data_IF_351628434492
#
_entry.id   IF_351628434492
#
_cell.length_a   1.000
_cell.length_b   1.000
_cell.length_c   1.000
_cell.angle_alpha   90.00
_cell.angle_beta   90.00
_cell.angle_gamma   90.00
#
_symmetry.space_group_name_H-M   'P 1'
#
loop_
_entity.id
_entity.type
_entity.pdbx_description
1 polymer ?
#
# COMPACT_ATOMS: atom_id res chain seq x y z
N UNK A 1 -30.49 -26.05 -4.24
CA UNK A 1 -30.28 -25.94 -5.61
C UNK A 1 -30.69 -24.62 -5.59
N UNK A 2 -30.13 -24.12 -6.83
CA UNK A 2 -29.88 -22.80 -8.01
C UNK A 2 -30.41 -21.56 -7.06
N UNK A 3 -29.07 -20.94 -7.50
CA UNK A 3 -28.58 -19.71 -7.96
C UNK A 3 -30.16 -19.12 -8.37
N UNK A 4 -30.17 -17.73 -8.52
CA UNK A 4 -30.15 -16.86 -9.75
C UNK A 4 -30.70 -15.27 -9.75
N UNK A 5 -29.78 -14.00 -9.92
CA UNK A 5 -29.81 -13.03 -10.18
C UNK A 5 -31.26 -11.98 -9.82
N UNK A 6 -30.65 -10.91 -8.78
CA UNK A 6 -31.40 -9.68 -9.18
C UNK A 6 -30.53 -8.86 -10.28
N UNK A 7 -31.09 -8.66 -11.32
CA UNK A 7 -30.85 -7.61 -12.13
C UNK A 7 -31.58 -6.55 -12.02
N UNK A 8 -31.20 -5.15 -12.15
CA UNK A 8 -32.05 -4.15 -12.39
C UNK A 8 -32.93 -3.56 -11.57
N UNK A 9 -32.40 -2.57 -10.97
CA UNK A 9 -33.53 -1.81 -10.42
C UNK A 9 -33.78 -0.37 -10.75
N UNK A 10 -34.74 -0.10 -12.09
CA UNK A 10 -34.94 0.79 -13.04
C UNK A 10 -35.88 1.42 -12.40
N UNK A 11 -35.53 2.86 -11.50
CA UNK A 11 -35.74 3.99 -10.73
C UNK A 11 -37.11 4.46 -12.47
N UNK A 12 -37.99 3.91 -11.94
CA UNK A 12 -39.86 5.09 -12.31
C UNK A 12 -40.63 4.98 -11.18
N UNK A 13 -41.42 5.93 -10.68
CA UNK A 13 -42.83 5.84 -10.00
C UNK A 13 -42.69 6.30 -8.72
N UNK A 14 -42.33 7.23 -8.29
CA UNK A 14 -43.19 7.56 -6.96
C UNK A 14 -43.18 9.10 -7.21
N UNK A 15 -44.73 9.02 -7.65
CA UNK A 15 -45.47 10.43 -7.22
C UNK A 15 -46.70 10.19 -6.87
N UNK A 16 -47.24 10.26 -5.85
CA UNK A 16 -48.67 10.38 -5.32
C UNK A 16 -49.33 11.42 -5.28
N UNK A 17 -50.14 11.72 -6.19
CA UNK A 17 -51.58 12.56 -6.12
C UNK A 17 -52.43 12.33 -5.85
N UNK A 18 -53.02 12.77 -4.83
CA UNK A 18 -54.01 13.08 -3.80
C UNK A 18 -55.10 13.17 -4.85
N UNK A 19 -56.41 12.16 -5.08
CA UNK A 19 -57.98 12.43 -5.64
C UNK A 19 -58.74 13.56 -5.20
N UNK A 20 -59.04 14.84 -5.20
CA UNK A 20 -59.54 15.30 -4.70
C UNK A 20 -60.83 15.37 -6.45
N UNK A 21 -61.65 14.88 -5.98
CA UNK A 21 -63.16 14.87 -7.11
C UNK A 21 -64.15 16.39 -6.84
N UNK A 22 -63.88 17.14 -7.18
CA UNK A 22 -65.12 18.19 -7.31
C UNK A 22 -65.73 17.87 -8.00
N UNK A 23 -67.04 17.58 -8.61
CA UNK A 23 -68.16 17.54 -9.51
C UNK A 23 -68.69 19.53 -8.93
N UNK A 24 -68.38 19.99 -10.24
CA UNK A 24 -69.37 20.89 -10.80
C UNK A 24 -68.91 22.03 -10.34
N UNK A 25 -68.09 23.29 -10.67
CA UNK A 25 -67.66 24.58 -11.37
C UNK A 25 -67.49 24.97 -12.67
N UNK A 26 -67.60 26.61 -12.33
CA UNK A 26 -67.62 26.66 -13.87
C UNK A 26 -66.74 27.09 -14.42
N UNK A 27 -66.70 27.27 -16.24
CA UNK A 27 -65.74 26.96 -16.95
C UNK A 27 -64.52 28.81 -16.72
N UNK A 28 -64.80 29.67 -16.16
CA UNK A 28 -64.46 31.00 -15.88
C UNK A 28 -63.59 30.87 -14.66
N UNK A 29 -63.65 30.26 -13.30
CA UNK A 29 -62.53 30.16 -12.79
C UNK A 29 -60.79 29.25 -12.75
N UNK A 30 -60.91 28.78 -13.79
CA UNK A 30 -60.50 27.39 -14.04
C UNK A 30 -59.25 28.59 -14.59
N UNK A 31 -59.36 29.44 -15.46
CA UNK A 31 -58.52 29.87 -15.92
C UNK A 31 -57.84 31.81 -15.26
N UNK A 32 -58.54 31.86 -14.37
CA UNK A 32 -57.65 32.35 -13.16
C UNK A 32 -56.98 31.98 -12.23
N UNK A 33 -56.84 30.35 -12.02
CA UNK A 33 -55.84 29.95 -11.35
C UNK A 33 -54.65 28.92 -11.86
N UNK A 34 -55.19 29.47 -13.43
CA UNK A 34 -53.96 28.83 -14.00
C UNK A 34 -52.62 29.32 -14.14
N UNK A 35 -52.93 30.85 -13.96
CA UNK A 35 -52.00 32.01 -13.97
C UNK A 35 -51.66 32.09 -12.56
N UNK A 36 -52.04 31.84 -11.76
CA UNK A 36 -51.33 31.80 -10.30
C UNK A 36 -50.26 30.88 -10.23
N UNK A 37 -50.86 29.14 -10.87
CA UNK A 37 -50.38 28.32 -10.64
C UNK A 37 -48.72 27.79 -11.49
N UNK A 38 -48.43 29.17 -12.42
CA UNK A 38 -47.46 29.06 -12.90
C UNK A 38 -46.36 30.09 -12.28
N UNK A 39 -46.85 30.80 -11.34
CA UNK A 39 -45.57 31.90 -10.42
C UNK A 39 -45.16 31.14 -9.21
N UNK A 40 -44.93 29.86 -8.77
CA UNK A 40 -44.83 29.49 -7.81
C UNK A 40 -44.08 28.31 -8.02
N UNK A 41 -43.32 28.38 -9.00
CA UNK A 41 -42.04 26.92 -8.74
C UNK A 41 -40.71 28.15 -8.11
N UNK A 42 -40.47 27.69 -6.51
CA UNK A 42 -39.82 28.68 -5.97
C UNK A 42 -38.73 28.85 -6.52
N UNK A 43 -38.05 29.90 -6.54
CA UNK A 43 -36.88 30.52 -6.70
C UNK A 43 -35.53 29.61 -6.71
N UNK A 44 -35.75 28.93 -5.16
CA UNK A 44 -35.27 28.51 -4.13
C UNK A 44 -34.93 26.64 -4.86
N UNK A 45 -35.35 26.61 -5.43
CA UNK A 45 -35.53 24.64 -6.43
C UNK A 45 -35.07 24.99 -7.57
N UNK A 46 -34.84 26.18 -8.30
CA UNK A 46 -34.21 26.25 -9.47
C UNK A 46 -32.45 26.41 -9.45
N UNK A 47 -32.57 27.04 -8.13
CA UNK A 47 -30.96 27.66 -8.19
C UNK A 47 -30.03 26.19 -6.75
N UNK A 48 -31.11 25.52 -6.57
CA UNK A 48 -30.30 24.56 -6.07
C UNK A 48 -30.62 23.40 -6.82
N UNK A 49 -31.38 23.37 -8.03
CA UNK A 49 -31.44 22.13 -8.68
C UNK A 49 -29.44 22.64 -9.51
N UNK A 50 -29.60 23.81 -10.23
CA UNK A 50 -28.52 24.46 -11.41
C UNK A 50 -27.46 24.77 -10.12
N UNK A 51 -27.30 24.23 -8.72
CA UNK A 51 -26.33 24.42 -7.99
C UNK A 51 -25.42 22.71 -8.22
N UNK A 52 -27.18 21.86 -8.15
CA UNK A 52 -26.54 20.59 -8.28
C UNK A 52 -25.67 19.72 -9.66
N UNK A 53 -26.38 20.70 -10.43
CA UNK A 53 -26.11 20.51 -11.92
C UNK A 53 -24.22 21.10 -11.88
N UNK A 54 -24.42 22.19 -11.85
CA UNK A 54 -22.93 22.77 -11.73
C UNK A 54 -22.01 22.00 -10.99
N UNK A 55 -22.42 21.37 -9.71
CA UNK A 55 -21.35 20.59 -8.64
C UNK A 55 -21.09 19.26 -9.63
N UNK A 56 -22.28 18.34 -10.27
CA UNK A 56 -21.96 17.29 -11.14
C UNK A 56 -20.83 17.06 -12.55
N UNK A 57 -21.86 18.60 -13.35
CA UNK A 57 -21.03 18.93 -14.00
C UNK A 57 -19.26 19.30 -13.77
N UNK A 58 -18.86 20.21 -12.73
CA UNK A 58 -17.37 20.56 -12.22
C UNK A 58 -17.05 18.83 -11.85
N UNK A 59 -17.32 17.68 -11.38
CA UNK A 59 -16.85 16.36 -10.96
C UNK A 59 -16.88 15.38 -12.08
N UNK A 60 -17.71 15.80 -13.45
CA UNK A 60 -17.40 15.32 -14.23
C UNK A 60 -16.30 15.36 -15.54
N UNK A 61 -15.73 16.95 -14.79
CA UNK A 61 -14.56 17.52 -15.77
C UNK A 61 -13.44 17.31 -15.11
N UNK A 62 -13.71 17.28 -13.97
CA UNK A 62 -12.53 17.11 -12.97
C UNK A 62 -12.08 15.38 -13.39
N UNK A 63 -13.26 14.55 -13.31
CA UNK A 63 -12.69 13.31 -13.47
C UNK A 63 -12.29 12.93 -14.86
N UNK A 64 -12.80 14.01 -15.80
CA UNK A 64 -12.02 13.55 -17.18
C UNK A 64 -9.99 14.39 -17.37
N UNK A 65 -10.21 15.02 -16.37
CA UNK A 65 -8.75 15.86 -16.34
C UNK A 65 -7.67 14.58 -15.33
N UNK A 66 -8.18 13.93 -13.98
CA UNK A 66 -7.77 12.89 -13.56
C UNK A 66 -7.91 11.59 -14.65
N UNK A 67 -8.68 11.17 -15.41
CA UNK A 67 -8.61 9.94 -16.68
C UNK A 67 -7.25 11.02 -17.12
N UNK A 68 -7.20 11.93 -17.98
CA UNK A 68 -6.01 12.51 -18.63
C UNK A 68 -4.61 12.44 -18.00
N UNK A 69 -4.42 12.57 -16.63
CA UNK A 69 -3.53 12.82 -15.53
C UNK A 69 -2.69 10.90 -15.76
N UNK A 70 -3.91 10.13 -15.48
CA UNK A 70 -3.80 8.51 -15.20
C UNK A 70 -2.31 8.20 -16.50
N UNK A 71 -2.82 8.42 -17.90
CA UNK A 71 -2.52 7.72 -19.15
C UNK A 71 -1.17 7.75 -19.21
N UNK A 72 -0.53 9.09 -18.32
CA UNK A 72 0.52 9.82 -18.26
C UNK A 72 1.17 9.09 -17.48
N UNK A 73 1.08 8.56 -16.19
CA UNK A 73 1.43 7.84 -14.98
C UNK A 73 2.09 6.88 -15.05
N UNK A 74 1.50 5.69 -16.01
CA UNK A 74 1.55 3.88 -15.85
C UNK A 74 3.32 4.03 -16.43
N UNK A 75 3.88 5.10 -15.89
CA UNK A 75 5.44 4.62 -16.29
C UNK A 75 6.18 4.84 -15.44
N UNK A 76 5.76 5.30 -14.02
CA UNK A 76 6.80 6.22 -12.70
C UNK A 76 6.69 4.50 -11.77
N UNK A 77 7.96 3.63 -12.19
CA UNK A 77 8.43 2.91 -10.83
C UNK A 77 8.48 4.42 -10.03
N UNK A 78 8.49 3.86 -8.60
CA UNK A 78 9.13 4.99 -7.76
C UNK A 78 10.80 4.76 -7.87
N UNK A 79 11.26 5.27 -8.48
CA UNK A 79 12.77 5.58 -8.36
C UNK A 79 13.72 5.50 -6.66
N UNK A 80 12.50 6.11 -6.23
CA UNK A 80 13.09 6.28 -4.49
C UNK A 80 13.13 5.36 -3.41
N UNK A 81 11.48 4.31 -3.86
CA UNK A 81 11.66 3.35 -2.90
C UNK A 81 13.12 2.25 -3.40
N UNK A 82 13.77 2.23 -4.99
CA UNK A 82 14.50 1.31 -4.91
C UNK A 82 16.69 1.81 -3.72
N UNK A 83 16.26 3.18 -3.66
CA UNK A 83 17.18 3.43 -3.20
C UNK A 83 17.18 3.51 -1.71
N UNK A 84 15.95 3.21 -0.77
CA UNK A 84 16.03 2.89 0.24
C UNK A 84 15.96 1.68 0.62
N UNK A 85 16.22 0.43 -0.12
CA UNK A 85 16.58 -0.62 -0.34
C UNK A 85 18.17 -1.38 -0.67
N UNK A 86 19.14 -0.26 -0.79
CA UNK A 86 20.88 -0.28 -0.87
C UNK A 86 21.17 -1.13 0.20
N UNK A 87 20.78 -1.22 1.39
CA UNK A 87 21.10 -1.85 2.16
C UNK A 87 21.37 -3.26 2.25
N UNK A 88 20.74 -4.18 1.56
CA UNK A 88 20.43 -5.24 0.93
C UNK A 88 21.20 -6.55 0.37
N UNK A 89 21.55 -5.40 -0.59
CA UNK A 89 23.26 -5.64 -2.13
C UNK A 89 24.47 -5.93 -1.60
N UNK A 90 24.69 -4.97 -0.27
CA UNK A 90 25.93 -4.73 0.46
C UNK A 90 26.14 -6.47 1.82
N UNK A 91 24.61 -6.46 2.04
CA UNK A 91 24.61 -8.09 3.11
C UNK A 91 25.49 -9.47 1.90
N UNK A 92 24.59 -9.19 0.79
CA UNK A 92 24.88 -10.31 0.23
C UNK A 92 26.27 -10.08 -0.51
N UNK A 93 26.98 -9.00 -0.78
CA UNK A 93 28.26 -8.82 -1.25
C UNK A 93 29.01 -9.05 -0.03
N UNK A 94 28.72 -8.80 1.28
CA UNK A 94 29.84 -9.39 2.46
C UNK A 94 29.85 -10.63 2.62
N UNK A 95 28.96 -11.08 2.39
CA UNK A 95 28.68 -12.48 2.25
C UNK A 95 29.60 -13.41 1.10
N UNK A 96 29.92 -12.49 0.18
CA UNK A 96 30.43 -13.04 -0.72
C UNK A 96 31.82 -12.53 -0.76
N UNK A 97 32.38 -11.39 -0.22
CA UNK A 97 34.00 -10.95 0.18
C UNK A 97 34.33 -11.68 1.42
N UNK A 98 33.62 -12.52 2.42
CA UNK A 98 33.89 -13.88 3.11
C UNK A 98 34.37 -15.04 2.48
N UNK A 99 34.07 -14.80 1.09
CA UNK A 99 34.30 -16.58 0.17
C UNK A 99 35.49 -16.37 -0.62
N UNK A 100 36.06 -15.06 -0.69
CA UNK A 100 37.34 -14.41 -0.94
C UNK A 100 38.86 -14.23 -0.71
N UNK A 101 38.58 -14.44 0.99
CA UNK A 101 39.40 -14.03 1.94
C UNK A 101 39.60 -15.81 2.85
N UNK A 102 39.53 -16.67 2.22
CA UNK A 102 39.34 -17.83 3.09
C UNK A 102 39.98 -18.81 2.18
N UNK A 103 40.65 -18.55 1.08
CA UNK A 103 41.53 -19.29 0.44
C UNK A 103 42.93 -18.50 0.12
N UNK A 104 43.91 -18.63 1.63
CA UNK A 104 45.33 -18.41 1.55
C UNK A 104 45.91 -19.02 3.04
N UNK A 105 46.23 -20.00 3.26
CA UNK A 105 47.23 -20.95 4.14
C UNK A 105 46.75 -21.98 4.08
N UNK A 106 47.43 -23.11 4.05
CA UNK A 106 48.90 -23.79 4.42
C UNK A 106 48.89 -24.29 2.59
N UNK A 107 50.07 -24.82 2.05
CA UNK A 107 51.91 -25.18 2.77
C UNK A 107 52.41 -24.72 1.86
N UNK A 108 54.02 -24.65 2.41
CA UNK A 108 55.54 -24.87 1.78
C UNK A 108 55.90 -25.90 1.11
N UNK A 109 56.79 -26.41 0.00
CA UNK A 109 57.84 -25.83 -0.19
C UNK A 109 58.44 -26.73 -1.07
N UNK A 110 59.01 -26.70 -2.25
CA UNK A 110 59.98 -27.05 -2.99
C UNK A 110 60.60 -26.39 -4.38
N UNK A 111 61.66 -26.15 -4.79
CA UNK A 111 62.63 -25.68 -5.38
C UNK A 111 62.30 -26.08 -6.96
N UNK A 112 62.90 -25.43 -7.54
CA UNK A 112 64.41 -25.05 -8.97
C UNK A 112 63.33 -25.13 -10.26
N UNK A 113 63.85 -23.85 -11.26
CA UNK A 113 64.25 -23.94 -12.26
C UNK A 113 63.90 -24.34 -13.74
N UNK A 114 63.59 -24.32 -14.77
CA UNK A 114 63.89 -23.22 -15.71
C UNK A 114 63.10 -23.08 -17.28
N UNK A 115 63.34 -21.76 -17.80
CA UNK A 115 62.96 -21.26 -19.11
C UNK A 115 61.70 -22.11 -19.43
N UNK A 116 60.75 -21.15 -20.26
CA UNK A 116 61.08 -20.27 -22.05
C UNK A 116 60.25 -19.93 -22.25
N UNK A 117 60.12 -19.11 -23.03
CA UNK A 117 59.72 -17.96 -24.06
C UNK A 117 58.05 -17.68 -24.36
N UNK A 118 57.30 -17.29 -25.21
CA UNK A 118 57.10 -15.81 -25.83
C UNK A 118 55.79 -15.75 -26.37
N UNK A 119 55.93 -14.57 -26.68
CA UNK A 119 54.88 -14.13 -27.30
C UNK A 119 53.22 -14.46 -27.64
N UNK A 120 51.69 -13.85 -27.64
CA UNK A 120 51.84 -12.42 -28.01
C UNK A 120 50.45 -11.90 -27.77
N UNK A 121 50.26 -10.40 -27.79
CA UNK A 121 48.76 -9.45 -27.93
C UNK A 121 47.77 -10.26 -28.73
N UNK A 122 46.80 -9.46 -28.75
CA UNK A 122 45.96 -8.40 -28.08
C UNK A 122 44.51 -8.99 -29.07
N UNK A 123 43.46 -8.52 -28.31
CA UNK A 123 42.22 -8.27 -29.03
C UNK A 123 41.22 -9.41 -29.34
N UNK A 124 39.55 -9.50 -29.03
CA UNK A 124 38.37 -8.27 -29.04
C UNK A 124 37.69 -9.39 -28.61
N UNK A 125 36.56 -8.82 -27.97
CA UNK A 125 34.99 -9.06 -28.43
C UNK A 125 34.71 -10.60 -28.33
N UNK A 126 33.71 -10.51 -27.55
CA UNK A 126 32.20 -10.96 -27.62
C UNK A 126 31.27 -11.35 -26.78
N UNK A 127 30.61 -10.70 -26.04
CA UNK A 127 29.74 -10.86 -24.60
C UNK A 127 28.39 -11.47 -25.71
N UNK A 128 28.50 -13.20 -25.19
CA UNK A 128 27.45 -13.43 -25.97
C UNK A 128 26.39 -13.95 -24.34
N UNK A 129 25.58 -14.41 -23.49
CA UNK A 129 24.53 -14.78 -23.08
C UNK A 129 24.63 -15.70 -23.12
N UNK A 130 24.34 -17.22 -22.41
CA UNK A 130 23.15 -18.31 -22.00
C UNK A 130 23.32 -18.57 -20.78
N UNK A 131 21.93 -18.05 -20.63
CA UNK A 131 21.01 -18.68 -19.49
C UNK A 131 20.52 -20.20 -20.04
N UNK A 132 20.79 -20.67 -19.42
CA UNK A 132 20.31 -22.37 -19.32
C UNK A 132 20.38 -22.88 -17.96
N UNK A 133 20.43 -23.03 -16.91
CA UNK A 133 20.36 -23.64 -15.70
C UNK A 133 19.02 -23.95 -15.34
N UNK A 134 18.40 -24.88 -15.65
CA UNK A 134 17.27 -25.42 -15.17
C UNK A 134 16.96 -25.17 -13.78
N UNK A 135 16.09 -24.72 -13.28
CA UNK A 135 16.00 -24.74 -11.79
C UNK A 135 15.54 -26.28 -11.24
N UNK A 136 16.31 -27.26 -10.93
CA UNK A 136 16.30 -28.38 -10.44
C UNK A 136 14.85 -28.36 -8.98
N UNK A 137 14.03 -28.23 -8.71
CA UNK A 137 13.06 -28.67 -7.77
C UNK A 137 13.91 -27.75 -6.17
N UNK A 138 13.21 -26.86 -6.27
CA UNK A 138 14.00 -25.75 -5.35
C UNK A 138 12.82 -26.07 -4.10
N UNK A 139 13.54 -26.79 -2.57
CA UNK A 139 13.06 -27.83 -1.75
C UNK A 139 11.68 -27.25 -1.46
N UNK A 140 10.38 -27.32 -1.39
CA UNK A 140 9.40 -26.74 -1.34
C UNK A 140 9.23 -26.35 0.62
N UNK A 141 9.18 -25.50 0.38
CA UNK A 141 9.39 -25.16 2.09
C UNK A 141 7.79 -25.11 2.21
N UNK A 142 7.65 -26.04 3.74
CA UNK A 142 6.61 -25.89 4.36
C UNK A 142 6.61 -24.15 4.68
N UNK A 143 5.36 -23.38 3.92
CA UNK A 143 5.07 -22.22 4.93
C UNK A 143 4.11 -21.83 5.59
N UNK A 144 3.37 -22.96 5.37
CA UNK A 144 2.28 -23.06 6.48
C UNK A 144 3.14 -23.28 8.04
N UNK A 145 3.93 -24.42 7.96
CA UNK A 145 4.54 -25.02 9.20
C UNK A 145 5.31 -23.27 9.77
N UNK A 146 6.42 -22.89 8.78
CA UNK A 146 6.88 -21.53 9.14
C UNK A 146 6.04 -20.04 9.69
N UNK A 147 4.81 -20.39 9.16
CA UNK A 147 4.02 -19.04 9.30
C UNK A 147 3.34 -19.17 11.19
N UNK A 148 3.17 -20.63 10.71
CA UNK A 148 2.44 -21.54 12.22
C UNK A 148 3.17 -21.24 13.43
N UNK A 149 4.70 -21.59 13.09
CA UNK A 149 5.67 -21.19 14.27
C UNK A 149 6.05 -20.01 14.84
N UNK A 150 5.90 -18.91 13.70
CA UNK A 150 6.11 -17.61 13.93
C UNK A 150 4.50 -16.41 14.86
N UNK A 151 3.50 -17.32 14.32
CA UNK A 151 2.30 -16.84 14.86
C UNK A 151 2.07 -17.31 16.31
N UNK A 152 2.99 -18.11 16.71
CA UNK A 152 2.41 -18.98 18.10
C UNK A 152 3.73 -17.64 18.77
N UNK A 153 4.57 -17.32 18.00
CA UNK A 153 5.62 -16.02 18.96
C UNK A 153 5.22 -15.05 18.49
N UNK A 154 4.26 -14.64 18.13
CA UNK A 154 3.61 -13.27 18.10
C UNK A 154 1.95 -13.24 17.37
N UNK A 155 1.33 -14.01 18.50
CA UNK A 155 -0.28 -14.06 18.86
C UNK A 155 -0.77 -12.60 18.81
N UNK A 156 -0.04 -11.61 19.16
CA UNK A 156 -0.51 -10.28 19.45
C UNK A 156 -0.24 -9.23 18.14
N UNK A 157 0.41 -10.38 16.52
CA UNK A 157 0.34 -9.47 15.47
C UNK A 157 -0.73 -8.56 14.70
N UNK A 158 -0.24 -7.04 15.10
CA UNK A 158 -1.25 -6.55 14.50
C UNK A 158 -1.17 -5.39 13.71
N UNK A 159 -1.64 -4.36 13.18
CA UNK A 159 -1.08 -3.24 13.31
C UNK A 159 -0.77 -1.84 14.15
N UNK A 160 0.32 -1.38 14.24
CA UNK A 160 1.19 -1.33 15.72
C UNK A 160 0.85 0.41 15.73
N UNK A 161 -0.50 1.18 14.55
CA UNK A 161 -1.06 2.55 14.77
C UNK A 161 -2.17 2.41 15.30
N UNK A 162 -2.54 2.95 16.46
CA UNK A 162 -3.74 3.85 16.26
C UNK A 162 -4.54 4.50 15.71
N UNK A 163 -5.88 3.92 15.42
CA UNK A 163 -6.90 4.25 15.11
C UNK A 163 -8.07 3.91 15.33
N UNK A 164 -9.55 4.82 15.27
CA UNK A 164 -10.73 4.50 15.07
C UNK A 164 -11.37 4.28 14.29
N UNK A 165 -11.28 4.90 13.39
CA UNK A 165 -11.68 4.52 11.77
C UNK A 165 -10.82 4.92 10.38
N UNK A 166 -11.12 4.26 9.45
CA UNK A 166 -10.55 4.19 7.79
C UNK A 166 -9.25 5.50 8.04
N UNK A 167 -10.38 6.83 7.92
CA UNK A 167 -10.08 7.81 7.61
C UNK A 167 -8.88 8.09 9.03
N UNK A 168 -8.98 7.91 10.47
CA UNK A 168 -7.56 8.09 10.82
C UNK A 168 -6.87 7.29 10.64
N UNK A 169 -6.85 5.81 10.34
CA UNK A 169 -5.78 5.22 9.71
C UNK A 169 -5.27 5.38 8.37
N UNK A 170 -5.83 6.05 7.57
CA UNK A 170 -5.60 6.83 6.38
C UNK A 170 -4.17 7.78 6.49
N UNK A 171 -4.87 8.32 7.67
CA UNK A 171 -4.05 9.77 7.74
C UNK A 171 -2.64 9.33 8.82
N UNK A 172 -2.48 7.96 9.50
CA UNK A 172 -2.04 7.83 10.53
C UNK A 172 -0.65 7.31 9.34
N UNK A 173 -1.47 6.64 8.03
CA UNK A 173 -0.69 5.73 7.18
C UNK A 173 0.51 6.62 6.67
N UNK A 174 -0.42 7.85 5.80
CA UNK A 174 0.69 8.99 5.28
C UNK A 174 1.99 9.48 6.20
N UNK A 175 1.38 9.86 7.61
CA UNK A 175 2.31 10.16 8.73
C UNK A 175 3.44 8.78 9.40
N UNK A 176 3.29 7.70 8.85
CA UNK A 176 4.32 6.77 9.07
C UNK A 176 5.22 6.74 8.42
N UNK A 177 4.93 7.30 6.61
CA UNK A 177 6.04 7.82 5.76
C UNK A 177 7.39 8.23 6.65
N UNK A 178 8.34 7.22 6.81
CA UNK A 178 9.80 7.74 6.86
C UNK A 178 9.71 7.73 8.69
N UNK A 179 8.45 7.20 9.64
CA UNK A 179 8.37 7.95 10.88
C UNK A 179 7.98 6.77 11.85
N UNK A 180 8.64 6.74 13.05
CA UNK A 180 8.27 5.24 14.05
C UNK A 180 6.77 5.47 14.18
N UNK A 181 6.18 4.05 14.80
CA UNK A 181 4.83 4.49 14.79
C UNK A 181 4.67 4.73 16.08
N UNK A 182 5.27 4.39 16.99
CA UNK A 182 5.59 5.34 18.27
C UNK A 182 5.62 6.99 18.55
N UNK A 183 6.03 7.37 17.25
CA UNK A 183 6.04 8.96 17.23
C UNK A 183 4.57 9.27 16.57
N UNK A 184 4.05 8.67 15.22
CA UNK A 184 2.84 8.80 15.16
C UNK A 184 1.99 8.33 15.92
N UNK A 185 1.64 7.46 16.73
CA UNK A 185 0.58 7.16 17.36
C UNK A 185 0.44 8.51 18.84
N UNK A 186 1.94 9.20 18.98
CA UNK A 186 1.84 10.47 19.99
C UNK A 186 1.43 11.40 19.91
N UNK A 187 1.65 11.35 18.30
CA UNK A 187 0.66 12.84 17.86
C UNK A 187 -0.77 12.68 17.49
N UNK A 188 -0.90 11.43 16.90
CA UNK A 188 -2.31 11.18 16.64
C UNK A 188 -3.36 11.02 18.16
N UNK A 189 -2.71 10.73 19.02
CA UNK A 189 -3.47 11.25 20.15
C UNK A 189 -4.42 12.11 20.46
N UNK A 190 -3.26 13.31 20.04
CA UNK A 190 -4.27 15.05 20.11
C UNK A 190 -4.30 15.14 19.09
N UNK A 191 -4.34 15.01 17.83
CA UNK A 191 -4.69 15.21 16.68
C UNK A 191 -6.13 14.87 16.58
N UNK A 192 -6.12 13.49 16.41
CA UNK A 192 -7.44 13.15 16.25
C UNK A 192 -8.66 13.29 17.59
N UNK A 193 -8.21 13.88 18.69
CA UNK A 193 -9.58 14.39 19.69
C UNK A 193 -9.90 15.72 18.99
N UNK A 194 -9.24 16.78 18.33
CA UNK A 194 -9.61 17.76 17.72
C UNK A 194 -10.03 17.52 15.89
N UNK A 195 -9.63 16.49 15.31
CA UNK A 195 -9.73 16.09 13.92
C UNK A 195 -9.94 15.13 13.96
N UNK A 196 -10.69 14.44 13.19
CA UNK A 196 -10.98 12.75 12.95
C UNK A 196 -11.27 12.66 11.59
N UNK A 197 -12.23 13.66 10.97
CA UNK A 197 -12.80 13.57 9.63
C UNK A 197 -12.28 13.91 8.48
N UNK A 198 -12.34 13.71 7.31
CA UNK A 198 -11.94 14.41 5.76
C UNK A 198 -12.18 15.98 6.14
N UNK A 199 -13.75 16.17 6.23
CA UNK A 199 -14.00 17.61 6.60
C UNK A 199 -13.54 18.65 7.44
N UNK A 200 -13.00 18.20 8.41
CA UNK A 200 -11.93 18.59 9.47
C UNK A 200 -10.84 19.06 8.92
N UNK A 201 -9.99 17.99 8.18
CA UNK A 201 -8.95 18.24 7.63
C UNK A 201 -8.55 19.18 6.62
N UNK A 202 -9.98 18.72 5.20
CA UNK A 202 -9.99 19.50 4.42
C UNK A 202 -10.48 21.57 5.11
N UNK A 203 -11.03 21.56 6.07
CA UNK A 203 -11.35 23.02 6.47
C UNK A 203 -9.98 23.55 7.00
N UNK A 204 -8.77 22.63 7.36
CA UNK A 204 -7.83 23.64 7.86
C UNK A 204 -6.73 24.36 6.96
N UNK A 205 -6.00 25.14 7.23
CA UNK A 205 -4.37 25.42 6.21
C UNK A 205 -3.83 24.13 6.57
N UNK A 206 -2.80 24.44 5.42
CA UNK A 206 -1.39 23.70 5.29
C UNK A 206 -0.84 24.14 7.03
N UNK A 207 -0.82 25.04 7.45
CA UNK A 207 0.13 25.98 8.13
C UNK A 207 -0.51 24.82 9.26
N UNK A 208 -1.71 25.22 10.10
CA UNK A 208 -2.53 24.48 11.01
C UNK A 208 -1.84 23.42 11.31
N UNK A 209 -2.29 22.46 10.01
CA UNK A 209 -1.78 20.99 9.74
C UNK A 209 -0.44 21.00 10.31
N UNK A 210 0.47 21.48 9.78
CA UNK A 210 1.82 21.97 9.68
C UNK A 210 2.34 21.82 11.40
N UNK A 211 1.87 22.58 11.81
CA UNK A 211 2.18 22.82 13.52
C UNK A 211 1.59 21.78 14.23
N UNK A 212 0.57 20.80 14.41
CA UNK A 212 0.23 19.90 14.68
C UNK A 212 1.16 18.33 14.45
N UNK A 213 1.51 18.55 13.00
CA UNK A 213 2.20 16.91 12.70
C UNK A 213 3.89 17.47 12.91
N UNK A 214 4.52 18.51 12.62
CA UNK A 214 5.52 19.12 12.84
C UNK A 214 6.87 17.94 13.54
N UNK A 215 6.34 17.11 14.55
CA UNK A 215 7.14 16.12 14.77
C UNK A 215 7.32 14.90 14.27
N UNK A 216 6.40 14.54 13.34
CA UNK A 216 6.46 13.54 12.49
C UNK A 216 7.33 13.26 11.40
N UNK A 217 8.68 14.39 10.74
CA UNK A 217 9.39 14.47 9.99
C UNK A 217 8.55 14.77 8.61
N UNK A 218 9.52 15.50 7.75
CA UNK A 218 8.88 15.44 6.02
C UNK A 218 7.49 16.01 6.50
N UNK A 219 7.20 16.97 7.50
CA UNK A 219 5.62 17.48 7.66
C UNK A 219 5.18 18.27 6.90
N UNK A 220 6.10 19.22 6.44
CA UNK A 220 5.92 20.28 5.19
C UNK A 220 5.06 19.06 3.96
N UNK A 221 5.57 18.25 3.29
CA UNK A 221 5.04 17.61 2.42
C UNK A 221 3.90 16.64 2.90
N UNK A 222 4.15 16.06 3.99
CA UNK A 222 2.55 15.16 4.89
C UNK A 222 1.53 16.24 5.16
N UNK A 223 1.85 17.38 5.22
CA UNK A 223 0.49 18.26 5.68
C UNK A 223 -0.15 18.56 4.18
N UNK A 224 0.73 19.12 2.99
CA UNK A 224 0.35 18.96 1.85
C UNK A 224 -0.57 17.91 0.99
N UNK A 225 0.01 16.25 1.42
CA UNK A 225 -0.71 15.61 1.25
C UNK A 225 -1.97 15.24 2.17
N UNK A 226 -2.04 15.27 3.62
CA UNK A 226 -2.91 15.40 4.31
C UNK A 226 -4.02 16.09 3.34
N UNK A 227 -4.24 17.53 3.52
CA UNK A 227 -4.89 18.38 3.01
C UNK A 227 -5.45 17.66 1.51
N UNK A 228 -4.56 17.70 0.44
CA UNK A 228 -5.01 17.27 -0.24
C UNK A 228 -6.36 16.31 -1.03
N UNK A 229 -5.54 15.06 0.15
CA UNK A 229 -6.32 13.76 0.51
C UNK A 229 -7.88 13.60 0.88
N UNK A 230 -7.82 14.69 1.91
CA UNK A 230 -8.97 15.31 2.80
C UNK A 230 -10.26 16.08 1.88
N UNK A 231 -9.53 16.82 1.20
CA UNK A 231 -10.25 17.56 0.17
C UNK A 231 -10.32 17.25 -0.95
N UNK A 232 -9.88 15.88 -1.82
CA UNK A 232 -10.80 14.81 -2.87
C UNK A 232 -11.42 13.59 -2.06
N UNK A 233 -11.19 13.24 -0.83
CA UNK A 233 -12.21 12.55 0.43
C UNK A 233 -13.95 13.49 0.10
N UNK A 234 -13.32 14.35 0.81
CA UNK A 234 -14.86 15.58 0.48
C UNK A 234 -15.81 15.45 -1.40
N UNK A 235 -14.78 15.50 -2.00
CA UNK A 235 -15.70 15.51 -3.61
C UNK A 235 -16.08 14.52 -4.32
N UNK A 236 -14.87 13.70 -3.74
CA UNK A 236 -15.46 12.24 -4.81
C UNK A 236 -15.81 11.66 -4.27
N UNK A 237 -15.68 10.96 -2.98
CA UNK A 237 -16.09 9.99 -2.34
C UNK A 237 -16.93 10.50 -0.47
N UNK A 238 -17.56 11.70 -0.74
CA UNK A 238 -17.97 12.46 0.17
C UNK A 238 -18.08 11.96 1.58
N UNK A 239 -16.59 12.41 2.11
CA UNK A 239 -15.68 12.09 2.80
C UNK A 239 -15.47 11.19 3.73
N UNK A 240 -15.87 10.01 3.13
CA UNK A 240 -15.38 8.86 3.27
C UNK A 240 -14.46 8.16 1.82
N UNK A 241 -13.50 7.50 3.25
CA UNK A 241 -12.58 6.50 2.58
C UNK A 241 -12.84 4.93 1.94
N UNK A 242 -12.81 5.18 0.93
CA UNK A 242 -12.81 4.41 -0.26
C UNK A 242 -12.79 2.14 -0.04
N UNK A 243 -13.32 1.76 0.18
CA UNK A 243 -12.56 0.30 0.45
C UNK A 243 -11.96 -0.49 -0.98
N UNK A 244 -11.43 0.01 -1.98
CA UNK A 244 -11.21 -0.13 -3.08
C UNK A 244 -9.94 0.33 -3.65
N UNK A 245 -8.85 -0.34 -3.67
CA UNK A 245 -7.66 -0.29 -4.41
C UNK A 245 -7.51 0.98 -5.10
N UNK A 246 -8.06 0.67 -6.54
CA UNK A 246 -8.42 1.61 -7.61
C UNK A 246 -8.57 2.69 -7.39
N UNK A 247 -9.15 3.23 -6.05
CA UNK A 247 -9.95 3.91 -5.59
C UNK A 247 -8.88 5.18 -5.01
N UNK A 248 -8.09 4.34 -3.86
CA UNK A 248 -7.70 4.65 -3.26
C UNK A 248 -6.36 5.13 -3.44
N UNK A 249 -5.67 4.34 -4.34
CA UNK A 249 -4.19 4.81 -5.19
C UNK A 249 -4.10 5.93 -5.85
N UNK A 250 -5.84 6.76 -6.29
CA UNK A 250 -5.71 7.90 -6.83
C UNK A 250 -6.22 8.93 -5.92
N UNK A 251 -5.85 8.85 -4.45
CA UNK A 251 -5.70 9.99 -3.12
C UNK A 251 -4.19 10.69 -3.36
N UNK A 252 -3.84 11.77 -3.13
CA UNK A 252 -2.69 12.09 -3.15
C UNK A 252 -1.75 11.63 -2.01
N UNK A 253 -0.29 10.93 -2.63
CA UNK A 253 0.46 10.39 -1.66
C UNK A 253 0.10 8.90 -1.03
N UNK A 254 -0.74 8.58 -1.40
CA UNK A 254 -1.80 7.35 -1.21
C UNK A 254 -0.62 6.01 -2.19
N UNK A 255 0.15 5.50 -2.14
CA UNK A 255 0.44 4.58 -3.11
C UNK A 255 0.27 3.41 -2.82
N UNK A 256 0.32 1.80 -3.78
CA UNK A 256 -0.19 1.00 -3.19
C UNK A 256 -0.03 0.02 -1.95
N UNK A 257 1.04 0.17 -1.35
CA UNK A 257 1.33 0.11 -0.56
C UNK A 257 0.57 0.80 1.00
N UNK A 258 0.10 1.97 0.88
CA UNK A 258 -0.55 2.69 2.03
C UNK A 258 -2.05 1.94 1.63
N UNK A 259 -2.51 1.84 0.48
CA UNK A 259 -3.63 1.32 -0.20
C UNK A 259 -4.15 -0.44 0.84
N UNK A 260 -3.16 -1.05 0.28
CA UNK A 260 -3.00 -2.41 0.91
C UNK A 260 -3.28 -2.18 2.91
N UNK A 261 -2.72 -1.77 3.42
CA UNK A 261 -2.78 -1.12 4.76
C UNK A 261 -4.04 -0.58 5.22
N UNK A 262 -4.46 0.06 4.50
CA UNK A 262 -5.86 0.49 5.28
C UNK A 262 -7.05 -0.92 4.54
N UNK A 263 -6.74 -1.43 3.21
CA UNK A 263 -7.37 -2.29 3.35
C UNK A 263 -7.83 -3.16 4.44
N UNK A 264 -6.12 -3.58 4.64
CA UNK A 264 -6.20 -5.07 5.47
C UNK A 264 -6.89 -4.61 6.14
N UNK A 265 -6.64 -3.27 6.92
CA UNK A 265 -6.78 -3.25 8.51
C UNK A 265 -8.01 -2.63 8.48
N UNK A 266 -8.56 -1.66 7.67
CA UNK A 266 -10.08 -1.18 8.23
C UNK A 266 -11.02 -1.76 7.79
N UNK A 267 -10.61 -2.54 6.63
CA UNK A 267 -11.81 -3.27 5.59
C UNK A 267 -11.58 -5.32 5.67
N UNK A 268 -10.63 -5.46 6.34
CA UNK A 268 -10.35 -6.57 6.55
C UNK A 268 -10.44 -7.06 4.92
N UNK A 269 -9.95 -6.67 3.78
CA UNK A 269 -9.45 -7.20 2.76
C UNK A 269 -8.16 -7.69 2.87
N UNK A 270 -8.12 -9.05 2.41
CA UNK A 270 -6.86 -9.61 2.27
C UNK A 270 -5.72 -8.81 1.35
N UNK A 271 -4.58 -8.69 1.92
CA UNK A 271 -3.64 -8.13 1.56
C UNK A 271 -2.19 -8.39 2.37
N UNK A 272 -1.04 -8.46 1.55
CA UNK A 272 0.05 -8.64 2.13
C UNK A 272 0.96 -7.41 1.68
N UNK A 273 1.29 -6.61 2.16
CA UNK A 273 1.87 -5.10 1.75
C UNK A 273 3.29 -5.35 2.04
N UNK A 274 3.95 -5.08 1.13
CA UNK A 274 5.69 -5.60 1.30
C UNK A 274 6.52 -4.30 1.27
N UNK A 275 7.08 -4.26 2.64
CA UNK A 275 7.62 -3.11 3.27
C UNK A 275 9.26 -3.62 3.45
N UNK A 276 10.13 -3.00 4.17
CA UNK A 276 11.45 -3.24 4.41
C UNK A 276 11.65 -4.75 5.06
N UNK A 277 10.84 -4.95 5.97
CA UNK A 277 10.61 -5.94 7.32
C UNK A 277 10.32 -7.31 6.27
N UNK A 278 8.98 -7.59 5.68
CA UNK A 278 7.98 -8.11 5.27
C UNK A 278 9.37 -8.74 3.97
N UNK A 279 9.81 -7.71 2.99
CA UNK A 279 10.79 -7.85 1.89
C UNK A 279 11.85 -9.06 2.99
N UNK A 280 12.74 -8.44 3.72
CA UNK A 280 13.58 -8.52 4.33
C UNK A 280 13.30 -9.91 4.38
N UNK A 281 12.85 -10.45 5.50
CA UNK A 281 12.59 -11.74 6.54
C UNK A 281 11.95 -12.65 5.27
N UNK A 282 10.98 -12.39 4.39
CA UNK A 282 10.51 -13.37 3.36
C UNK A 282 12.22 -13.42 2.70
N UNK A 283 12.27 -13.15 2.45
CA UNK A 283 13.91 -13.68 1.34
C UNK A 283 14.75 -14.30 2.01
N UNK A 284 15.07 -13.51 3.60
CA UNK A 284 16.36 -14.31 4.25
C UNK A 284 15.72 -15.94 4.88
N UNK A 285 14.32 -15.78 4.81
CA UNK A 285 14.05 -17.03 5.03
C UNK A 285 13.52 -17.88 4.34
N UNK A 286 13.23 -17.39 3.22
CA UNK A 286 12.99 -18.12 1.56
C UNK A 286 12.25 -18.73 1.22
N UNK A 287 10.70 -18.12 1.79
CA UNK A 287 9.92 -17.96 1.15
C UNK A 287 9.41 -17.50 -0.35
N UNK A 288 10.63 -16.75 -0.53
CA UNK A 288 10.44 -15.95 -1.70
C UNK A 288 12.04 -15.36 -1.80
N UNK A 289 12.20 -15.96 -3.42
CA UNK A 289 13.62 -15.09 -3.49
C UNK A 289 13.48 -14.04 -4.95
N UNK A 290 13.02 -12.84 -4.15
CA UNK A 290 12.87 -12.14 -5.29
C UNK A 290 13.78 -10.59 -5.01
N UNK A 291 13.97 -9.88 -6.33
CA UNK A 291 14.68 -8.92 -6.02
C UNK A 291 14.05 -7.34 -5.77
N UNK A 292 12.96 -7.42 -5.64
CA UNK A 292 12.39 -6.19 -5.48
C UNK A 292 10.87 -6.61 -4.58
N UNK A 293 10.31 -5.42 -3.95
CA UNK A 293 9.01 -5.53 -3.55
C UNK A 293 7.72 -5.85 -4.29
N UNK A 294 7.89 -5.13 -4.79
CA UNK A 294 6.47 -5.76 -6.00
C UNK A 294 6.62 -7.14 -6.47
N UNK A 295 7.67 -7.78 -6.67
CA UNK A 295 7.70 -9.01 -7.48
C UNK A 295 7.50 -9.98 -5.63
N UNK A 296 7.91 -9.10 -4.84
CA UNK A 296 7.90 -10.03 -3.27
C UNK A 296 6.19 -10.52 -2.78
N UNK A 297 5.72 -9.13 -3.44
CA UNK A 297 4.04 -9.38 -2.84
C UNK A 297 3.61 -10.43 -4.03
N UNK A 298 3.95 -10.71 -5.17
CA UNK A 298 2.94 -11.22 -5.98
C UNK A 298 3.76 -12.65 -5.42
N UNK A 299 5.00 -12.84 -5.48
CA UNK A 299 5.55 -14.51 -5.04
C UNK A 299 4.48 -14.73 -3.50
N UNK A 300 4.55 -14.08 -2.68
CA UNK A 300 4.09 -14.04 -1.36
C UNK A 300 2.33 -14.55 -1.32
N UNK A 301 1.66 -13.58 -2.42
CA UNK A 301 0.49 -13.82 -2.94
C UNK A 301 0.35 -15.73 -3.61
N UNK A 302 1.50 -16.16 -4.43
CA UNK A 302 1.04 -17.10 -4.89
C UNK A 302 1.67 -18.67 -3.85
N UNK A 303 2.70 -18.16 -2.63
CA UNK A 303 3.10 -18.83 -1.88
C UNK A 303 2.34 -19.17 -0.50
N UNK A 304 1.37 -18.30 -0.08
CA UNK A 304 0.69 -18.13 1.12
C UNK A 304 -1.05 -18.02 1.23
N UNK A 305 -1.87 -18.93 1.56
CA UNK A 305 -2.99 -18.79 1.34
C UNK A 305 -4.23 -17.63 1.29
N UNK A 306 -4.93 -17.17 0.83
CA UNK A 306 -5.25 -15.70 0.83
C UNK A 306 -5.75 -15.66 2.03
N UNK A 307 -6.61 -16.24 2.68
CA UNK A 307 -6.66 -16.07 4.26
C UNK A 307 -5.97 -15.88 5.18
N UNK A 308 -4.77 -15.92 5.19
CA UNK A 308 -3.63 -15.73 5.42
C UNK A 308 -2.80 -14.57 5.23
N UNK A 309 -2.95 -13.73 4.34
CA UNK A 309 -2.04 -12.92 4.06
C UNK A 309 -2.32 -12.05 4.50
N UNK A 310 -3.05 -11.36 4.99
CA UNK A 310 -3.08 -10.01 6.29
C UNK A 310 -2.50 -10.23 7.33
N UNK A 311 -2.41 -11.68 8.30
CA UNK A 311 -2.05 -12.01 9.61
C UNK A 311 -0.25 -12.22 9.57
N UNK A 312 -0.13 -12.93 7.80
CA UNK A 312 1.34 -13.05 7.48
C UNK A 312 2.06 -11.60 8.11
N UNK A 313 0.86 -10.61 6.92
CA UNK A 313 1.94 -9.66 7.12
C UNK A 313 2.39 -8.99 8.13
N UNK A 314 1.41 -8.62 9.16
CA UNK A 314 1.89 -8.78 10.33
C UNK A 314 3.25 -9.24 11.29
N UNK A 315 3.04 -10.77 11.28
CA UNK A 315 3.79 -11.34 12.02
C UNK A 315 5.15 -11.26 11.04
N UNK A 316 5.12 -11.10 9.79
CA UNK A 316 6.27 -10.75 9.23
C UNK A 316 7.18 -9.44 9.45
N UNK A 317 6.35 -8.61 9.91
CA UNK A 317 6.68 -7.00 10.17
C UNK A 317 7.31 -7.78 11.60
N UNK A 318 6.48 -8.05 12.70
CA UNK A 318 6.78 -7.98 13.80
C UNK A 318 8.55 -8.96 14.18
N UNK A 319 8.37 -10.67 13.33
CA UNK A 319 9.13 -10.95 13.35
C UNK A 319 10.73 -10.06 12.57
N UNK A 320 10.50 -9.46 11.83
CA UNK A 320 11.54 -8.12 11.04
C UNK A 320 12.17 -7.67 12.05
N UNK A 321 10.73 -6.82 12.93
CA UNK A 321 11.24 -5.73 13.72
C UNK A 321 12.03 -6.29 14.83
N UNK A 322 11.35 -7.22 15.74
CA UNK A 322 11.78 -8.00 16.61
C UNK A 322 12.92 -8.87 16.77
N UNK A 323 13.69 -9.84 15.68
CA UNK A 323 14.73 -10.82 15.81
C UNK A 323 15.33 -10.55 14.62
N UNK A 324 14.58 -10.82 12.96
CA UNK A 324 14.84 -10.94 12.25
C UNK A 324 15.35 -9.39 11.58
N UNK A 325 16.26 -8.83 12.29
CA UNK A 325 16.88 -7.10 12.13
C UNK A 325 17.50 -7.18 11.06
N UNK A 326 17.64 -5.66 10.40
CA UNK A 326 18.97 -5.81 8.87
C UNK A 326 20.13 -5.98 9.33
N UNK A 327 20.83 -5.27 10.82
CA UNK A 327 22.32 -5.89 11.13
C UNK A 327 21.91 -6.90 12.32
N UNK A 328 22.79 -7.36 12.89
CA UNK A 328 23.05 -8.49 13.29
C UNK A 328 21.21 -9.27 13.99
N UNK A 329 21.07 -10.28 12.92
CA UNK A 329 19.76 -10.76 13.41
C UNK A 329 19.74 -11.63 14.65
N UNK A 330 19.00 -12.07 15.45
CA UNK A 330 19.04 -12.92 16.43
C UNK A 330 18.98 -14.13 16.07
N UNK A 331 19.40 -14.88 15.42
CA UNK A 331 19.15 -15.90 14.35
C UNK A 331 19.11 -17.66 15.43
N UNK A 332 20.59 -17.23 16.58
CA UNK A 332 20.15 -18.08 17.00
C UNK A 332 19.52 -18.76 17.89
N UNK A 333 18.64 -17.36 18.81
CA UNK A 333 17.59 -18.01 19.25
C UNK A 333 16.04 -17.96 18.60
N UNK A 334 16.22 -18.23 17.42
CA UNK A 334 15.17 -17.82 15.95
C UNK A 334 14.11 -19.21 15.87
N UNK A 335 13.19 -19.35 16.50
CA UNK A 335 12.42 -20.92 15.81
C UNK A 335 12.43 -21.64 15.15
N UNK A 336 12.40 -20.63 13.76
CA UNK A 336 12.57 -21.16 12.32
C UNK A 336 13.87 -21.22 12.21
N UNK A 337 14.80 -21.01 12.55
CA UNK A 337 16.10 -21.01 12.42
C UNK A 337 16.22 -22.38 11.45
N UNK A 338 16.07 -23.65 11.93
CA UNK A 338 16.33 -24.91 11.31
C UNK A 338 15.56 -24.58 9.77
N UNK A 339 14.71 -24.03 9.48
CA UNK A 339 14.11 -24.08 8.23
C UNK A 339 14.59 -22.44 7.56
N UNK A 340 14.81 -21.97 7.95
CA UNK A 340 15.69 -20.50 6.91
C UNK A 340 17.04 -20.83 6.14
N UNK A 341 16.66 -19.98 5.59
CA UNK A 341 17.98 -19.87 4.32
C UNK A 341 19.09 -19.70 4.75
N UNK A 342 19.04 -18.29 5.11
CA UNK A 342 19.96 -17.41 5.69
C UNK A 342 20.57 -17.91 6.81
N UNK A 343 19.73 -18.73 7.97
CA UNK A 343 20.42 -19.20 9.03
C UNK A 343 21.67 -20.27 8.41
N UNK A 344 21.50 -21.09 7.86
CA UNK A 344 21.91 -22.22 6.98
C UNK A 344 23.35 -21.58 5.89
N UNK A 345 22.77 -20.73 5.34
CA UNK A 345 24.13 -20.16 4.58
C UNK A 345 25.42 -19.61 5.80
N UNK A 346 24.73 -18.88 6.87
CA UNK A 346 25.30 -18.66 7.50
C UNK A 346 26.30 -19.37 8.74
N UNK A 347 25.42 -20.71 8.61
CA UNK A 347 26.33 -21.68 9.39
C UNK A 347 27.37 -22.30 8.62
N UNK A 348 27.45 -22.32 7.14
CA UNK A 348 28.17 -23.60 6.53
C UNK A 348 29.19 -22.39 5.82
N UNK A 349 28.73 -21.11 5.89
CA UNK A 349 30.45 -20.21 6.11
C UNK A 349 31.34 -20.38 7.23
N UNK A 350 30.91 -20.83 8.69
CA UNK A 350 31.79 -21.67 9.74
C UNK A 350 32.94 -22.41 9.49
#
# INVERSE_FOLDING_TARGET
MKNVNLKEINEKDVIVEEDINLKGMDKKDVIEKEEVNKKSIDKKDIIEKEEIDKKNVKKVEVQKEIDKMISKKDEIIDEKDIENFRYIEEDKKSIKVSKKSTKKGETEKKTKKSSSNKATQKQSKEVKSKSKIKSESANKKDVNKILDELEKLYPDAKCELNYGTAFELLIATILSAQCTDVRVNKVTSELFKKYNTARDFANLSIEEISKEIKSCGLYKSKSQKIKDTSEQLCELYDGEVPDSLEKLIKLPGVGRKTAGVVLSNAFNHPAIAVDTHVFRVSNRIGIVDEPNPQKTEFALMEAIPKERWSHSHHVLIFHGRRMCKARNPECASCPIKEDCNYYKELNETK
#
